data_IF_988982344629
#
_entry.id   IF_988982344629
#
_cell.length_a   1.000
_cell.length_b   1.000
_cell.length_c   1.000
_cell.angle_alpha   90.00
_cell.angle_beta   90.00
_cell.angle_gamma   90.00
#
_symmetry.space_group_name_H-M   'P 1'
#
loop_
_entity.id
_entity.type
_entity.pdbx_description
1 polymer ?
#
# COMPACT_ATOMS: atom_id res chain seq x y z
N UNK A 1 5.01 1.69 2.84
CA UNK A 1 4.66 0.19 2.28
C UNK A 1 5.73 -0.87 3.13
N UNK A 2 4.76 -2.12 3.88
CA UNK A 2 5.66 -2.17 4.86
C UNK A 2 7.30 -3.62 3.97
N UNK A 3 6.26 -4.00 3.20
CA UNK A 3 6.51 -5.14 2.29
C UNK A 3 7.00 -4.68 1.01
N UNK A 4 7.58 -5.99 0.31
CA UNK A 4 8.23 -6.14 -1.24
C UNK A 4 6.32 -6.34 -1.84
N UNK A 5 5.32 -7.20 -1.13
CA UNK A 5 4.36 -7.21 -1.73
C UNK A 5 3.38 -6.07 -1.74
N UNK A 6 3.19 -5.23 -0.43
CA UNK A 6 2.72 -3.64 -0.74
C UNK A 6 3.34 -3.29 -1.32
N UNK A 7 4.57 -2.96 -1.79
CA UNK A 7 5.08 -1.93 -3.03
C UNK A 7 4.16 -2.52 -4.12
N UNK A 8 4.65 -3.39 -4.62
CA UNK A 8 3.68 -3.98 -5.52
C UNK A 8 2.17 -3.54 -5.95
N UNK A 9 1.64 -3.50 -4.92
CA UNK A 9 0.14 -2.74 -4.97
C UNK A 9 0.14 -1.94 -4.84
N UNK A 10 1.18 -0.47 -4.67
CA UNK A 10 1.50 1.06 -4.36
C UNK A 10 2.32 1.04 -5.95
N UNK A 11 2.31 0.09 -6.18
CA UNK A 11 3.86 0.95 -7.79
C UNK A 11 2.27 1.29 -8.99
N UNK A 12 1.82 0.29 -9.33
CA UNK A 12 0.70 0.86 -10.33
C UNK A 12 0.24 2.45 -10.22
N UNK A 13 -0.23 2.75 -8.95
CA UNK A 13 -0.61 3.52 -8.42
C UNK A 13 0.31 5.02 -8.55
N UNK A 14 1.86 4.62 -7.51
CA UNK A 14 2.84 5.76 -8.00
C UNK A 14 3.25 5.99 -9.40
N UNK A 15 3.52 5.01 -10.11
CA UNK A 15 3.13 4.84 -11.75
C UNK A 15 2.50 6.26 -12.42
N UNK A 16 1.13 5.49 -12.11
CA UNK A 16 0.21 6.90 -12.80
C UNK A 16 0.27 8.14 -11.88
N UNK A 17 0.57 8.21 -10.66
CA UNK A 17 0.14 9.27 -9.94
C UNK A 17 1.73 10.22 -10.62
N UNK A 18 2.76 9.57 -10.83
CA UNK A 18 3.90 10.39 -11.35
C UNK A 18 3.71 10.88 -12.72
N UNK A 19 2.86 9.97 -13.72
CA UNK A 19 2.38 10.21 -14.89
C UNK A 19 1.73 11.53 -15.16
N UNK A 20 0.63 12.05 -13.97
CA UNK A 20 -0.68 12.66 -14.19
C UNK A 20 -0.16 13.46 -13.42
N UNK A 21 0.91 13.84 -12.43
CA UNK A 21 1.60 14.96 -11.44
C UNK A 21 3.04 15.21 -11.37
N UNK A 22 3.57 15.70 -12.62
CA UNK A 22 5.02 15.65 -12.91
C UNK A 22 5.56 16.43 -11.91
N UNK A 23 6.63 16.11 -10.96
CA UNK A 23 7.39 16.92 -10.19
C UNK A 23 6.76 17.18 -8.59
N UNK A 24 5.87 16.36 -8.47
CA UNK A 24 5.53 16.17 -7.39
C UNK A 24 6.27 15.14 -6.54
N UNK A 25 7.02 15.90 -5.28
CA UNK A 25 7.79 14.77 -4.73
C UNK A 25 7.08 13.63 -4.13
N UNK A 26 7.78 12.44 -3.94
CA UNK A 26 7.02 10.87 -3.75
C UNK A 26 7.92 10.71 -2.86
N UNK A 27 7.68 10.20 -1.43
CA UNK A 27 8.71 9.70 -0.50
C UNK A 27 8.43 8.25 -0.35
N UNK A 28 8.79 7.34 -0.81
CA UNK A 28 8.50 5.99 -0.58
C UNK A 28 9.25 5.53 1.12
N UNK A 29 8.58 5.19 1.43
CA UNK A 29 8.88 4.59 2.75
C UNK A 29 8.65 2.89 3.04
N UNK A 30 9.64 1.59 3.71
CA UNK A 30 9.61 0.57 3.54
C UNK A 30 9.94 0.18 5.34
N UNK A 31 9.21 -0.83 6.03
CA UNK A 31 9.39 -1.02 7.20
C UNK A 31 10.12 -2.67 7.20
N UNK A 32 10.18 -3.02 6.49
CA UNK A 32 11.30 -4.18 6.18
C UNK A 32 12.46 -3.81 5.51
N UNK A 33 13.73 -4.42 6.48
CA UNK A 33 14.93 -4.20 5.26
C UNK A 33 14.47 -4.58 4.09
N UNK A 34 14.17 -5.90 3.73
CA UNK A 34 14.16 -6.50 2.23
C UNK A 34 13.96 -5.73 1.54
N UNK A 35 12.67 -5.09 1.84
CA UNK A 35 11.72 -4.05 0.92
C UNK A 35 12.43 -2.96 0.48
N UNK A 36 13.18 -2.18 1.40
CA UNK A 36 14.11 -1.28 1.09
C UNK A 36 15.07 -1.41 0.47
N UNK A 37 16.02 -2.72 0.72
CA UNK A 37 17.00 -3.21 -0.40
C UNK A 37 16.73 -3.36 -1.53
N UNK A 38 16.18 -4.01 -1.63
CA UNK A 38 15.19 -4.21 -3.16
C UNK A 38 14.23 -2.69 -4.15
N UNK A 39 14.53 -2.04 -3.44
CA UNK A 39 14.38 -0.70 -3.84
C UNK A 39 14.40 0.66 -3.43
N UNK A 40 15.61 0.33 -2.89
CA UNK A 40 16.03 1.79 -2.57
C UNK A 40 16.68 2.91 -3.56
N UNK A 41 16.37 2.31 -4.34
CA UNK A 41 17.32 2.85 -5.69
C UNK A 41 15.79 3.21 -6.95
N UNK A 42 14.54 3.15 -6.37
CA UNK A 42 13.32 3.66 -7.26
C UNK A 42 13.02 4.75 -7.91
N UNK A 43 13.57 4.71 -9.39
CA UNK A 43 13.41 6.07 -9.75
C UNK A 43 12.72 7.13 -10.01
N UNK A 44 10.54 6.47 -9.37
CA UNK A 44 9.90 7.55 -9.29
C UNK A 44 10.11 8.43 -7.91
N UNK A 45 10.49 7.55 -6.89
CA UNK A 45 10.94 8.29 -5.74
C UNK A 45 11.97 9.30 -5.72
N UNK A 46 12.00 10.58 -5.17
CA UNK A 46 12.76 11.11 -4.74
C UNK A 46 13.62 11.10 -3.59
N UNK A 47 12.94 10.38 -3.07
CA UNK A 47 13.41 9.80 -1.21
C UNK A 47 12.72 8.37 -0.93
N UNK A 48 13.92 7.32 -0.95
CA UNK A 48 13.51 6.18 -0.50
C UNK A 48 14.07 5.72 1.08
N UNK A 49 13.26 5.55 2.32
CA UNK A 49 13.41 5.32 3.80
C UNK A 49 12.86 4.97 4.45
N UNK A 50 13.53 4.14 5.33
CA UNK A 50 12.75 3.28 6.59
C UNK A 50 12.00 4.18 7.05
N UNK A 51 10.70 3.53 7.25
CA UNK A 51 9.54 4.15 8.19
C UNK A 51 10.21 3.89 10.04
N UNK A 52 10.06 4.58 10.62
CA UNK A 52 10.72 4.19 12.07
C UNK A 52 9.73 3.87 12.72
N UNK A 53 9.59 2.80 13.42
CA UNK A 53 9.16 2.07 14.80
C UNK A 53 7.65 3.42 15.23
N UNK A 54 5.85 2.43 15.35
CA UNK A 54 4.96 3.59 14.97
C UNK A 54 4.38 3.69 16.69
N UNK A 55 5.74 4.75 17.13
CA UNK A 55 5.52 5.48 18.22
C UNK A 55 5.15 6.63 18.36
N UNK A 56 4.62 7.44 19.45
CA UNK A 56 3.82 9.11 19.31
C UNK A 56 5.40 9.97 18.84
N UNK A 57 5.95 9.35 19.15
CA UNK A 57 7.28 10.51 19.06
C UNK A 57 8.30 10.89 17.95
N UNK A 58 8.50 9.00 17.21
CA UNK A 58 8.81 8.99 15.81
C UNK A 58 7.74 9.28 14.89
N UNK A 59 6.06 9.46 15.41
CA UNK A 59 4.84 9.56 14.03
C UNK A 59 5.48 11.33 14.19
N UNK A 60 5.41 11.71 14.93
CA UNK A 60 5.51 13.34 15.18
C UNK A 60 6.66 14.43 14.47
N UNK A 61 8.08 13.65 14.94
CA UNK A 61 9.08 13.73 14.10
C UNK A 61 9.07 13.44 13.04
N UNK A 62 8.77 12.52 12.23
CA UNK A 62 8.63 12.11 11.25
C UNK A 62 7.88 12.76 10.19
N UNK A 63 6.56 13.56 10.69
CA UNK A 63 5.63 14.59 9.85
C UNK A 63 6.11 16.01 10.06
N UNK A 64 6.93 16.25 11.12
CA UNK A 64 7.65 17.77 11.26
C UNK A 64 8.66 17.95 9.98
N UNK A 65 9.50 16.42 9.81
CA UNK A 65 10.57 16.38 9.17
C UNK A 65 10.07 16.44 7.67
N UNK A 66 9.05 15.69 7.25
CA UNK A 66 8.71 15.00 5.74
C UNK A 66 7.63 16.37 5.43
N UNK A 67 7.17 16.28 6.49
CA UNK A 67 5.56 18.06 6.36
C UNK A 67 4.63 16.78 4.88
N UNK A 68 4.31 16.05 4.74
CA UNK A 68 3.64 15.55 3.85
C UNK A 68 2.37 15.93 3.71
N UNK A 69 2.10 16.50 2.35
CA UNK A 69 0.36 17.15 2.05
C UNK A 69 -0.40 15.89 2.12
N UNK A 70 -0.36 14.47 1.39
CA UNK A 70 -0.66 13.25 1.55
C UNK A 70 0.00 12.32 1.87
N UNK A 71 -0.87 11.10 2.59
CA UNK A 71 -0.60 9.73 2.71
C UNK A 71 -1.21 8.67 2.02
N UNK A 72 -0.53 7.92 1.54
CA UNK A 72 -1.11 6.44 0.80
C UNK A 72 -0.52 5.34 2.05
N UNK A 73 -1.51 4.71 2.22
CA UNK A 73 -1.52 3.19 3.33
C UNK A 73 -1.41 2.00 1.67
N UNK A 74 -1.36 1.09 2.55
CA UNK A 74 -0.94 -0.15 1.80
C UNK A 74 -1.99 -1.18 2.47
N UNK A 75 -2.92 -1.89 1.88
CA UNK A 75 -3.60 -3.03 2.80
C UNK A 75 -3.86 -3.10 4.25
N UNK A 76 -3.02 -3.62 4.87
CA UNK A 76 -3.26 -3.95 6.05
C UNK A 76 -1.93 -2.76 7.02
N UNK A 77 -0.85 -2.43 6.17
CA UNK A 77 -0.92 -1.27 7.61
C UNK A 77 -0.95 -0.14 8.47
N UNK A 78 -1.66 -0.42 9.44
CA UNK A 78 -2.72 -0.05 10.02
C UNK A 78 -1.14 1.00 11.37
N UNK A 79 -0.82 1.75 11.14
CA UNK A 79 -0.01 2.13 12.18
C UNK A 79 -0.42 3.48 12.83
N UNK A 80 -1.31 2.66 14.01
CA UNK A 80 -2.08 3.76 14.93
C UNK A 80 -1.39 5.12 15.01
N UNK A 81 -0.08 5.34 15.70
CA UNK A 81 0.74 6.87 16.01
C UNK A 81 0.63 7.62 15.11
N UNK A 82 1.37 6.76 13.60
CA UNK A 82 1.04 7.89 12.60
C UNK A 82 -0.35 8.55 12.22
N UNK A 83 -1.16 7.57 12.12
CA UNK A 83 -2.64 7.63 12.00
C UNK A 83 -3.22 8.62 12.07
N UNK A 84 -3.26 8.49 13.96
CA UNK A 84 -3.37 9.56 14.84
C UNK A 84 -2.95 11.04 14.59
N UNK A 85 -1.77 10.83 14.52
CA UNK A 85 -0.84 12.49 13.93
C UNK A 85 -1.04 13.30 12.58
N UNK A 86 -0.98 12.37 11.80
CA UNK A 86 -2.05 12.63 10.42
C UNK A 86 -3.59 13.22 10.66
N UNK A 87 -4.31 13.03 11.22
CA UNK A 87 -5.22 13.45 11.44
C UNK A 87 -5.56 14.08 12.57
N UNK A 88 -4.75 14.76 13.57
CA UNK A 88 -4.73 15.75 14.25
C UNK A 88 -3.99 16.90 13.64
N UNK A 89 -3.65 16.54 12.35
CA UNK A 89 -2.94 17.96 11.31
C UNK A 89 -3.78 17.89 10.46
N UNK A 90 -4.53 17.28 10.36
CA UNK A 90 -5.88 17.55 8.54
C UNK A 90 -5.18 17.03 7.40
N UNK A 91 -4.02 15.89 7.35
CA UNK A 91 -3.33 15.43 6.55
C UNK A 91 -3.85 14.31 5.94
N UNK A 92 -4.63 14.80 4.57
CA UNK A 92 -5.31 13.41 3.86
C UNK A 92 -4.76 11.94 3.86
N UNK A 93 -5.72 11.26 4.15
CA UNK A 93 -4.74 9.77 4.08
C UNK A 93 -5.81 9.00 3.46
N UNK A 94 -5.03 7.86 2.37
CA UNK A 94 -6.00 7.16 2.24
C UNK A 94 -5.19 5.62 2.41
N UNK A 95 -6.08 4.57 2.20
CA UNK A 95 -5.59 3.41 2.73
C UNK A 95 -6.10 2.48 1.20
N UNK A 96 -4.82 1.87 0.35
CA UNK A 96 -5.51 1.70 -1.22
C UNK A 96 -5.51 -0.23 -0.60
N UNK A 97 -5.97 -0.99 -1.46
CA UNK A 97 -6.01 -2.36 -1.66
C UNK A 97 -6.28 -3.33 -0.60
N UNK A 98 -7.47 -2.13 0.50
CA UNK A 98 -7.85 -3.20 1.34
C UNK A 98 -8.26 -4.09 1.66
N UNK A 99 -8.41 -5.24 2.62
CA UNK A 99 -8.85 -6.71 2.41
C UNK A 99 -8.72 -7.22 3.95
N UNK A 100 -9.71 -7.06 4.36
CA UNK A 100 -9.83 -7.65 5.97
C UNK A 100 -11.10 -8.92 5.57
N UNK A 101 -10.84 -10.10 6.46
CA UNK A 101 -10.94 -11.22 6.59
C UNK A 101 -11.99 -11.13 7.87
N UNK A 102 -13.10 -12.29 7.50
CA UNK A 102 -14.23 -12.40 8.68
C UNK A 102 -13.61 -12.19 9.77
N UNK A 103 -12.41 -12.99 10.21
CA UNK A 103 -11.48 -13.38 11.43
C UNK A 103 -10.40 -11.92 11.71
N UNK A 104 -10.39 -11.04 11.24
CA UNK A 104 -9.49 -10.31 11.29
C UNK A 104 -9.52 -9.51 12.60
N UNK A 105 -8.59 -9.18 13.47
CA UNK A 105 -8.57 -8.76 14.85
C UNK A 105 -9.80 -7.30 14.70
N UNK A 106 -9.66 -6.39 14.14
CA UNK A 106 -9.94 -4.84 14.22
C UNK A 106 -12.12 -5.55 14.37
N UNK A 107 -12.16 -6.34 13.06
CA UNK A 107 -13.65 -7.04 12.93
C UNK A 107 -14.27 -7.07 14.38
N UNK A 108 -13.38 -7.96 15.18
CA UNK A 108 -14.07 -8.59 16.26
C UNK A 108 -14.18 -7.74 17.31
N UNK A 109 -14.87 -8.26 18.29
CA UNK A 109 -13.83 -7.08 20.04
C UNK A 109 -13.27 -8.21 21.09
N UNK A 110 -12.22 -7.43 21.50
CA UNK A 110 -12.42 -6.11 21.68
C UNK A 110 -11.77 -5.12 20.32
N UNK A 111 -11.15 -5.58 19.41
CA UNK A 111 -9.81 -5.02 18.46
C UNK A 111 -10.99 -3.97 17.28
N UNK A 112 -12.66 -3.96 17.65
CA UNK A 112 -13.65 -3.18 16.93
C UNK A 112 -13.25 -1.82 17.54
N UNK A 113 -12.17 -1.66 18.71
CA UNK A 113 -12.99 -0.32 19.55
C UNK A 113 -11.73 0.31 18.73
N UNK A 114 -10.33 -0.35 17.96
CA UNK A 114 -9.72 0.16 17.31
C UNK A 114 -9.94 0.59 15.96
N UNK A 115 -10.78 -0.66 15.46
CA UNK A 115 -11.43 -0.20 13.94
C UNK A 115 -11.92 1.17 14.04
N UNK A 116 -12.17 1.73 14.76
CA UNK A 116 -12.86 3.50 14.52
C UNK A 116 -11.40 4.15 13.98
N UNK A 117 -10.53 3.84 14.01
CA UNK A 117 -9.48 4.53 13.70
C UNK A 117 -9.02 4.64 11.97
N UNK A 118 -9.81 3.65 11.76
CA UNK A 118 -10.06 3.54 10.43
C UNK A 118 -10.88 4.79 10.16
N UNK A 119 -11.80 5.52 10.48
CA UNK A 119 -12.34 6.72 10.17
C UNK A 119 -11.68 7.75 10.04
N UNK A 120 -9.74 7.76 10.41
CA UNK A 120 -8.91 8.99 10.12
C UNK A 120 -8.58 8.79 8.65
N UNK A 121 -9.22 7.65 8.07
CA UNK A 121 -8.64 7.64 6.38
C UNK A 121 -10.18 9.12 5.88
N UNK A 122 -9.34 9.57 5.26
CA UNK A 122 -10.22 10.16 3.98
C UNK A 122 -10.67 9.33 2.77
N UNK A 123 -10.24 8.23 2.60
CA UNK A 123 -11.14 7.47 1.98
C UNK A 123 -10.10 5.80 2.19
N UNK A 124 -10.78 4.58 2.52
CA UNK A 124 -10.83 3.19 1.80
C UNK A 124 -10.92 2.73 0.83
N UNK A 125 -9.83 2.76 -0.01
CA UNK A 125 -10.25 1.56 -1.18
C UNK A 125 -9.86 0.36 -0.83
N UNK A 126 -11.31 -0.47 -1.33
CA UNK A 126 -11.26 -2.02 -0.92
C UNK A 126 -11.15 -3.20 -2.25
N UNK A 127 -10.74 -4.34 -1.90
CA UNK A 127 -10.94 -4.71 -2.85
C UNK A 127 -12.11 -5.80 -3.29
N UNK A 128 -12.92 -5.78 -2.17
CA UNK A 128 -14.16 -6.63 -2.88
C UNK A 128 -15.28 -6.27 -2.03
N UNK A 129 -16.50 -6.02 -2.46
CA UNK A 129 -17.87 -5.52 -1.37
C UNK A 129 -17.66 -6.34 -0.10
N UNK A 130 -17.48 -7.56 -0.09
CA UNK A 130 -17.24 -8.27 1.30
C UNK A 130 -16.72 -7.50 2.80
N UNK A 131 -15.48 -7.17 2.46
CA UNK A 131 -14.65 -6.01 2.82
C UNK A 131 -15.45 -4.94 3.33
N UNK A 132 -16.06 -3.90 2.40
CA UNK A 132 -17.17 -2.68 2.42
C UNK A 132 -18.16 -2.91 3.50
N UNK A 133 -18.97 -4.43 3.68
CA UNK A 133 -20.33 -4.59 4.58
C UNK A 133 -19.26 -5.23 5.56
N UNK A 134 -18.43 -5.87 5.52
CA UNK A 134 -17.34 -5.56 6.79
C UNK A 134 -16.87 -4.67 7.47
N UNK A 135 -17.07 -3.78 7.35
CA UNK A 135 -16.36 -2.36 7.29
C UNK A 135 -17.30 -1.36 7.84
N UNK A 136 -18.22 -1.66 7.17
CA UNK A 136 -19.49 -0.93 7.56
C UNK A 136 -20.74 -1.17 8.88
N UNK A 137 -20.21 -2.87 8.93
CA UNK A 137 -20.57 -3.42 10.16
C UNK A 137 -19.73 -3.10 11.55
N UNK A 138 -18.94 -2.46 11.56
CA UNK A 138 -18.39 -1.44 12.74
C UNK A 138 -18.15 -0.36 12.40
N UNK A 139 -19.14 0.18 11.69
CA UNK A 139 -19.24 1.97 11.65
C UNK A 139 -18.25 2.48 10.55
N UNK A 140 -17.88 1.78 9.71
CA UNK A 140 -16.99 2.18 8.60
C UNK A 140 -17.38 2.93 7.38
N UNK A 141 -17.77 4.02 7.03
CA UNK A 141 -18.40 4.25 6.22
C UNK A 141 -17.76 4.75 5.28
N UNK A 142 -16.53 5.52 5.00
CA UNK A 142 -15.20 5.72 3.99
C UNK A 142 -15.29 5.08 2.71
N UNK A 143 -15.75 3.79 2.68
CA UNK A 143 -15.02 2.64 1.57
C UNK A 143 -15.55 3.30 0.24
N UNK A 144 -15.22 2.59 -0.50
CA UNK A 144 -14.94 2.63 -1.98
C UNK A 144 -14.47 0.71 -2.30
N UNK A 145 -15.21 0.27 -3.39
CA UNK A 145 -14.46 -0.52 -3.99
C UNK A 145 -13.24 -0.57 -5.27
N UNK A 146 -12.40 -0.85 -5.20
CA UNK A 146 -11.93 -0.25 -6.03
C UNK A 146 -10.73 -1.96 -6.95
N UNK A 147 -10.70 -3.08 -6.39
CA UNK A 147 -10.24 -3.89 -6.87
C UNK A 147 -8.82 -4.27 -5.96
N UNK A 148 -7.71 -4.94 -6.41
CA UNK A 148 -6.46 -5.24 -5.89
C UNK A 148 -5.95 -5.04 -7.23
N UNK A 149 -4.91 -3.52 -6.92
CA UNK A 149 -3.99 -3.56 -7.29
C UNK A 149 -2.89 -4.44 -7.94
N UNK A 150 -2.80 -5.24 -7.94
CA UNK A 150 -1.78 -6.65 -8.54
C UNK A 150 -2.35 -6.82 -9.87
N UNK A 151 -3.39 -6.66 -9.97
CA UNK A 151 -4.32 -7.17 -11.57
C UNK A 151 -3.78 -6.16 -12.67
N UNK A 152 -3.33 -4.88 -11.88
CA UNK A 152 -2.84 -3.78 -12.99
C UNK A 152 -2.11 -4.50 -13.44
N UNK A 153 -0.86 -4.45 -12.62
CA UNK A 153 0.20 -4.87 -12.86
C UNK A 153 0.45 -6.09 -13.57
N UNK A 154 -0.09 -7.06 -13.47
CA UNK A 154 -0.77 -8.97 -13.73
C UNK A 154 -0.68 -8.12 -15.37
N UNK A 155 -2.08 -7.25 -15.46
CA UNK A 155 -2.12 -6.69 -16.70
C UNK A 155 -1.39 -6.28 -17.85
N UNK A 156 -0.57 -5.21 -16.98
CA UNK A 156 0.29 -4.47 -17.82
C UNK A 156 2.12 -5.44 -18.31
N UNK A 157 2.05 -6.49 -17.75
CA UNK A 157 2.84 -7.50 -17.92
C UNK A 157 2.79 -8.42 -18.79
N UNK A 158 1.11 -8.46 -18.80
CA UNK A 158 1.35 -9.45 -20.42
C UNK A 158 1.10 -9.22 -21.33
N UNK A 159 0.68 -8.28 -20.77
CA UNK A 159 0.53 -6.76 -22.34
C UNK A 159 1.76 -6.32 -22.82
N UNK A 160 3.62 -6.60 -21.93
CA UNK A 160 4.28 -6.40 -22.37
C UNK A 160 4.86 -7.70 -23.22
N UNK A 161 6.02 -7.00 -24.54
CA UNK A 161 6.58 -8.46 -25.34
C UNK A 161 7.45 -8.60 -23.97
N UNK A 162 7.32 -10.13 -23.74
CA UNK A 162 8.36 -10.86 -23.03
C UNK A 162 9.41 -11.51 -24.02
N UNK A 163 10.90 -11.27 -24.12
CA UNK A 163 11.22 -12.10 -24.95
C UNK A 163 12.54 -12.38 -23.84
N UNK A 164 12.95 -13.64 -23.23
CA UNK A 164 13.89 -14.12 -22.47
C UNK A 164 14.69 -15.40 -23.17
N UNK A 165 16.17 -15.01 -24.12
CA UNK A 165 16.21 -16.07 -24.80
C UNK A 165 17.09 -17.21 -23.99
N UNK A 166 17.13 -16.75 -22.69
CA UNK A 166 17.48 -18.30 -22.27
C UNK A 166 16.24 -19.42 -21.85
N UNK A 167 15.16 -18.69 -21.78
CA UNK A 167 14.07 -19.69 -21.29
C UNK A 167 13.79 -19.92 -22.30
N UNK A 168 13.93 -18.82 -23.61
CA UNK A 168 13.46 -20.01 -24.96
C UNK A 168 14.32 -21.35 -25.47
N UNK A 169 16.10 -20.75 -24.70
CA UNK A 169 16.84 -21.85 -25.16
C UNK A 169 16.68 -22.91 -24.35
N UNK A 170 15.97 -22.73 -23.16
CA UNK A 170 15.99 -23.86 -22.12
C UNK A 170 14.69 -24.83 -22.61
N UNK A 171 13.52 -24.18 -23.08
CA UNK A 171 12.43 -24.82 -23.61
C UNK A 171 12.19 -24.96 -25.08
N UNK A 172 13.33 -25.23 -26.15
CA UNK A 172 13.32 -25.16 -27.07
C UNK A 172 12.84 -26.18 -27.60
N UNK A 173 12.94 -27.66 -27.04
CA UNK A 173 12.52 -28.96 -28.00
C UNK A 173 11.86 -30.44 -26.85
N UNK A 174 11.76 -29.62 -25.50
CA UNK A 174 11.10 -30.39 -24.44
C UNK A 174 9.80 -29.88 -23.52
N UNK A 175 8.95 -30.78 -23.11
CA UNK A 175 7.87 -30.15 -21.90
C UNK A 175 8.63 -29.84 -20.66
N UNK A 176 8.22 -28.17 -20.62
CA UNK A 176 9.22 -27.78 -19.44
C UNK A 176 7.56 -27.64 -18.52
N UNK A 177 8.21 -27.83 -16.89
CA UNK A 177 7.28 -27.85 -15.75
C UNK A 177 7.68 -26.87 -15.21
N UNK A 178 7.12 -25.89 -14.91
CA UNK A 178 7.59 -24.74 -14.04
C UNK A 178 6.77 -25.02 -12.74
N UNK A 179 7.80 -24.66 -11.58
CA UNK A 179 6.98 -25.54 -10.21
C UNK A 179 7.63 -23.76 -9.27
#
# INVERSE_FOLDING_TARGET
CASVGEFEQARPIIEKFSASSPGVPILLTFFSPSGFELHKNYELAQCVAHLPLDTPRNAREFIDLTKPQAIVFVKYELWFNFMKEFNNRNIPSVLISAFFHENHLLLRWPGRLLGKNLDAFTRIFVQDDETALRLAAIGVENTEVAGDTRYDRVLDIVNSPFDHPAIESFAKDDKVIVI
#
